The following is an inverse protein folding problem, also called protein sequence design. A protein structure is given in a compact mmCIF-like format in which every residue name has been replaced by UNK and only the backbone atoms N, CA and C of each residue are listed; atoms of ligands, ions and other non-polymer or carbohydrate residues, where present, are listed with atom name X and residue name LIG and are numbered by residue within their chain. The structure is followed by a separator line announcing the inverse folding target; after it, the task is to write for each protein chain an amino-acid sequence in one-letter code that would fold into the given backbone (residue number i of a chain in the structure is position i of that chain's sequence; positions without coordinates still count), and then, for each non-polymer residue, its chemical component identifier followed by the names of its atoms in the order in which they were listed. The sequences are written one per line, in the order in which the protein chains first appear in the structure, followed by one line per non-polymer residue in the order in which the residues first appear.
data_IF_876809464752
#
_entry.id   IF_876809464752
#
_cell.length_a   1.000
_cell.length_b   1.000
_cell.length_c   1.000
_cell.angle_alpha   90.00
_cell.angle_beta   90.00
_cell.angle_gamma   90.00
#
_symmetry.space_group_name_H-M   'P 1'
#
loop_
_entity.id
_entity.type
_entity.pdbx_description
1 polymer ?
#
# COMPACT_ATOMS: atom_id res chain seq x y z
N UNK A 1 5.89 -5.13 -10.39
CA UNK A 1 6.72 -5.86 -10.45
C UNK A 1 7.54 -4.80 -11.04
N UNK A 2 7.62 -3.46 -12.03
CA UNK A 2 8.42 -2.87 -12.61
C UNK A 2 9.99 -2.54 -11.20
N UNK A 3 9.35 -2.07 -10.10
CA UNK A 3 10.75 -1.65 -9.55
C UNK A 3 11.34 -3.12 -8.59
N UNK A 4 11.25 -4.66 -8.83
CA UNK A 4 11.84 -5.28 -8.62
C UNK A 4 12.76 -5.13 -9.44
N UNK A 5 12.27 -5.66 -10.82
CA UNK A 5 13.28 -5.74 -12.17
C UNK A 5 14.72 -4.84 -12.08
N UNK A 6 13.75 -3.03 -11.77
CA UNK A 6 14.99 -1.88 -11.60
C UNK A 6 15.71 -2.14 -10.56
N UNK A 7 15.43 -2.87 -9.14
CA UNK A 7 16.16 -2.84 -8.17
C UNK A 7 17.55 -4.38 -8.83
N UNK A 8 16.77 -4.89 -9.16
CA UNK A 8 18.08 -6.63 -9.88
C UNK A 8 18.60 -5.44 -11.13
N UNK A 9 18.43 -4.85 -11.74
CA UNK A 9 19.51 -4.28 -12.66
C UNK A 9 20.72 -3.21 -12.23
N UNK A 10 19.44 -2.31 -11.21
CA UNK A 10 21.06 -1.94 -10.41
C UNK A 10 21.75 -2.70 -9.47
N UNK A 11 21.49 -3.59 -9.36
CA UNK A 11 22.56 -4.63 -8.54
C UNK A 11 23.76 -4.66 -9.48
N UNK A 12 22.86 -5.06 -10.58
CA UNK A 12 24.01 -5.58 -11.73
C UNK A 12 24.56 -4.16 -12.20
N UNK A 13 24.22 -3.35 -12.27
CA UNK A 13 25.06 -1.62 -12.50
C UNK A 13 25.95 -1.94 -10.96
N UNK A 14 25.85 -1.70 -10.09
CA UNK A 14 26.76 -1.29 -8.88
C UNK A 14 27.73 -2.42 -9.09
N UNK A 15 28.04 -4.28 -8.99
CA UNK A 15 28.62 -4.93 -9.08
C UNK A 15 29.47 -3.90 -10.45
N UNK A 16 28.96 -3.56 -11.50
CA UNK A 16 30.20 -3.57 -12.57
C UNK A 16 30.92 -2.24 -12.07
N UNK A 17 30.50 -1.46 -11.86
CA UNK A 17 31.23 0.15 -11.47
C UNK A 17 31.95 -0.24 -10.10
N UNK A 18 31.89 -1.03 -9.18
CA UNK A 18 32.74 -1.49 -8.14
C UNK A 18 34.05 -2.22 -8.97
N UNK A 19 33.99 -3.10 -10.13
CA UNK A 19 35.13 -3.90 -10.83
C UNK A 19 35.68 -2.93 -11.80
N UNK A 20 34.91 -1.70 -12.04
CA UNK A 20 35.51 -0.35 -13.07
C UNK A 20 36.36 0.52 -12.16
N UNK A 21 35.88 1.08 -10.76
CA UNK A 21 36.52 1.16 -9.45
C UNK A 21 37.83 0.49 -9.42
N UNK A 22 37.49 -0.59 -8.93
CA UNK A 22 38.95 -1.24 -8.58
C UNK A 22 40.17 -1.25 -10.02
N UNK A 23 40.04 -1.12 -11.14
CA UNK A 23 40.65 -0.79 -12.55
C UNK A 23 40.98 0.70 -12.71
N UNK A 24 40.70 1.31 -11.78
CA UNK A 24 41.01 2.45 -11.86
C UNK A 24 40.07 3.56 -13.21
N UNK A 25 38.83 3.13 -13.79
CA UNK A 25 38.16 3.56 -14.99
C UNK A 25 36.64 4.18 -14.17
N UNK A 26 36.96 4.08 -12.74
CA UNK A 26 35.37 4.76 -12.52
C UNK A 26 36.05 5.27 -11.41
N UNK A 27 35.19 6.66 -10.72
CA UNK A 27 35.74 7.11 -9.50
C UNK A 27 34.47 6.31 -8.61
N UNK A 28 34.88 6.70 -7.26
CA UNK A 28 34.64 6.02 -6.00
C UNK A 28 33.05 6.77 -6.20
N UNK A 29 32.92 8.01 -6.23
CA UNK A 29 31.23 9.06 -6.86
C UNK A 29 30.63 8.06 -7.30
N UNK A 30 30.94 7.85 -8.32
CA UNK A 30 29.96 6.92 -9.46
C UNK A 30 29.71 5.29 -8.56
N UNK A 31 30.64 4.68 -7.85
CA UNK A 31 29.99 3.79 -7.15
C UNK A 31 29.16 4.35 -6.21
N UNK A 32 29.45 4.95 -5.13
CA UNK A 32 28.35 5.71 -4.09
C UNK A 32 27.02 6.29 -4.85
N UNK A 33 27.18 6.58 -6.09
CA UNK A 33 25.59 6.86 -6.50
C UNK A 33 24.71 6.12 -7.37
N UNK A 34 25.28 4.75 -7.99
CA UNK A 34 25.35 3.23 -7.82
C UNK A 34 24.51 2.91 -6.84
N UNK A 35 25.17 2.96 -5.83
CA UNK A 35 24.57 2.44 -4.95
C UNK A 35 23.49 2.87 -3.67
N UNK A 36 23.13 4.32 -4.28
CA UNK A 36 22.48 5.12 -3.87
C UNK A 36 20.94 4.96 -4.97
N UNK A 37 21.40 4.92 -6.03
CA UNK A 37 20.34 4.73 -6.45
C UNK A 37 19.46 2.99 -7.01
N UNK A 38 20.32 1.62 -5.96
CA UNK A 38 20.37 0.86 -5.46
C UNK A 38 19.12 0.71 -4.44
N UNK A 39 20.18 1.53 -2.99
CA UNK A 39 18.89 2.26 -2.42
C UNK A 39 17.43 2.77 -2.72
N UNK A 40 17.65 3.31 -3.66
CA UNK A 40 16.29 3.98 -3.97
C UNK A 40 15.21 2.78 -4.64
N UNK A 41 15.84 2.00 -5.57
CA UNK A 41 15.12 1.63 -6.27
C UNK A 41 14.15 -0.27 -5.40
N UNK A 42 15.41 -0.26 -4.37
CA UNK A 42 14.58 -1.77 -3.15
C UNK A 42 13.62 -0.66 -2.46
N UNK A 43 13.70 0.62 -1.79
CA UNK A 43 12.68 0.94 -1.12
C UNK A 43 11.72 1.28 -1.66
N UNK A 44 11.54 1.92 -3.43
CA UNK A 44 10.30 2.08 -3.95
C UNK A 44 9.89 0.40 -4.00
N UNK A 45 10.41 -0.61 -4.23
CA UNK A 45 9.32 -1.51 -4.49
C UNK A 45 9.12 -2.24 -3.19
N UNK A 46 9.40 -2.20 -2.11
CA UNK A 46 8.97 -1.81 -0.75
C UNK A 46 7.49 -1.44 -0.59
N UNK A 47 7.76 -0.32 -0.75
CA UNK A 47 6.61 0.94 -0.48
C UNK A 47 5.71 0.85 -1.78
N UNK A 48 5.78 0.08 -2.48
CA UNK A 48 4.68 -0.32 -3.91
C UNK A 48 3.99 -1.54 -3.91
N UNK A 49 4.86 -1.89 -2.71
CA UNK A 49 3.89 -3.74 -1.99
C UNK A 49 3.26 -3.02 -1.32
N UNK A 50 3.27 -2.12 -0.14
CA UNK A 50 2.84 -1.65 0.83
C UNK A 50 1.47 -0.64 0.41
N UNK A 51 1.99 -0.08 -0.67
CA UNK A 51 0.54 1.26 -1.04
C UNK A 51 -0.43 0.13 -1.49
N UNK A 52 0.53 -1.11 -3.02
CA UNK A 52 -1.02 -1.93 -2.99
C UNK A 52 -2.10 -2.25 -2.55
N UNK A 53 -1.38 -2.70 -1.42
CA UNK A 53 -2.07 -3.74 0.08
C UNK A 53 -3.05 -2.80 0.83
N UNK A 54 -2.12 -1.62 1.09
CA UNK A 54 -3.39 -0.27 1.07
C UNK A 54 -4.65 0.25 0.93
N UNK A 55 -3.84 -0.07 -0.58
CA UNK A 55 -5.19 0.87 -1.73
C UNK A 55 -6.32 -0.82 -1.42
N UNK A 56 -5.84 -1.83 -1.25
CA UNK A 56 -6.93 -2.90 -1.21
C UNK A 56 -7.55 -2.78 -0.08
N UNK A 57 -7.32 -2.32 1.40
CA UNK A 57 -8.08 -2.19 2.49
C UNK A 57 -8.66 -1.04 2.36
N UNK A 58 -8.53 -0.11 1.87
CA UNK A 58 -8.90 1.13 1.73
C UNK A 58 -10.28 1.04 0.42
N UNK A 59 -10.74 0.43 0.01
CA UNK A 59 -11.50 0.07 -1.33
C UNK A 59 -12.63 -0.96 -0.42
N UNK A 60 -11.85 -2.19 0.33
CA UNK A 60 -12.64 -3.09 0.96
C UNK A 60 -13.67 -1.57 2.69
N UNK A 61 -12.80 -0.97 2.69
CA UNK A 61 -13.33 0.15 3.48
C UNK A 61 -14.29 0.87 3.03
N UNK A 62 -14.03 1.18 1.89
CA UNK A 62 -15.05 2.03 1.25
C UNK A 62 -16.48 1.60 0.90
N UNK A 63 -16.29 0.18 0.42
CA UNK A 63 -17.38 -0.45 0.53
C UNK A 63 -18.14 -1.00 1.82
N UNK A 64 -17.28 -0.89 3.11
CA UNK A 64 -17.98 -1.14 4.16
C UNK A 64 -17.17 -2.45 4.19
N UNK A 65 -17.19 -3.27 3.08
CA UNK A 65 -16.55 -4.70 3.59
C UNK A 65 -15.08 -5.34 4.29
N UNK A 66 -14.67 -4.07 4.47
CA UNK A 66 -13.49 -4.20 5.23
C UNK A 66 -13.26 -5.30 6.70
N UNK A 67 -14.28 -4.70 7.40
CA UNK A 67 -14.12 -5.94 8.96
C UNK A 67 -14.83 -7.41 8.62
N UNK A 68 -15.53 -7.32 7.89
CA UNK A 68 -15.93 -9.11 7.92
C UNK A 68 -14.67 -9.37 6.55
N UNK A 69 -14.13 -8.90 5.86
CA UNK A 69 -13.14 -9.94 4.99
C UNK A 69 -11.79 -9.61 6.04
N UNK A 70 -11.84 -9.07 7.56
CA UNK A 70 -10.76 -9.47 8.40
C UNK A 70 -11.98 -10.72 9.64
N UNK A 71 -12.57 -10.72 9.01
CA UNK A 71 -13.77 -12.12 10.38
C UNK A 71 -13.69 -11.14 11.08
N UNK A 72 -13.98 -9.66 11.45
CA UNK A 72 -14.60 -8.82 12.52
C UNK A 72 -15.50 -8.68 12.53
N UNK A 73 -16.74 -8.87 13.38
CA UNK A 73 -18.07 -8.09 13.39
C UNK A 73 -18.00 -6.85 13.07
N UNK A 74 -19.33 -6.26 12.47
CA UNK A 74 -18.97 -4.49 12.48
C UNK A 74 -19.66 -4.25 14.20
N UNK A 75 -19.37 -2.97 14.71
CA UNK A 75 -20.13 -2.46 16.37
C UNK A 75 -21.03 -2.44 16.46
N UNK A 76 -22.05 -2.74 17.76
CA UNK A 76 -23.18 -2.74 17.43
C UNK A 76 -23.66 -1.41 16.71
N UNK A 77 -23.11 0.23 17.34
CA UNK A 77 -23.53 1.23 16.85
C UNK A 77 -23.34 1.86 15.45
N UNK A 78 -22.68 0.74 14.58
CA UNK A 78 -23.02 0.37 13.15
C UNK A 78 -24.11 -0.04 12.66
N UNK A 79 -25.22 -0.25 13.56
CA UNK A 79 -26.39 -0.72 12.76
C UNK A 79 -27.25 0.43 12.70
N UNK A 80 -27.21 0.75 11.37
CA UNK A 80 -28.88 1.88 11.40
C UNK A 80 -29.75 1.89 12.18
N UNK A 81 -30.08 2.41 12.93
CA UNK A 81 -32.30 2.29 13.52
C UNK A 81 -33.08 2.76 12.50
N UNK A 82 -32.95 1.93 11.74
CA UNK A 82 -33.67 2.08 10.03
C UNK A 82 -34.84 1.34 10.60
N UNK A 83 -35.56 0.68 11.60
CA UNK A 83 -36.54 0.03 11.49
C UNK A 83 -37.12 0.84 13.00
N UNK A 84 -37.24 1.94 12.91
CA UNK A 84 -38.21 2.87 13.22
C UNK A 84 -40.03 3.07 12.49
N UNK A 85 -40.48 1.80 12.45
CA UNK A 85 -41.45 1.89 11.78
C UNK A 85 -42.89 2.20 11.97
N UNK A 86 -42.63 3.68 11.76
CA UNK A 86 -43.63 4.57 12.54
C UNK A 86 -45.18 3.90 12.19
N UNK A 87 -45.74 3.04 12.78
CA UNK A 87 -47.05 2.52 12.70
C UNK A 87 -48.03 3.32 12.62
N UNK A 88 -48.69 3.45 11.23
CA UNK A 88 -49.76 4.72 11.25
C UNK A 88 -50.83 4.40 11.86
N UNK A 89 -50.91 3.67 13.13
CA UNK A 89 -52.23 3.38 13.70
C UNK A 89 -51.96 4.30 15.45
N UNK A 90 -50.61 5.47 15.43
CA UNK A 90 -50.41 6.15 16.31
C UNK A 90 -50.70 7.58 16.17
N UNK A 91 -51.12 7.81 14.86
CA UNK A 91 -51.36 9.44 14.21
C UNK A 91 -53.07 9.33 14.71
N UNK A 92 -53.79 8.39 14.38
CA UNK A 92 -55.40 8.36 14.54
C UNK A 92 -55.45 8.92 16.13
N UNK A 93 -54.51 8.64 17.20
CA UNK A 93 -55.25 8.55 18.69
C UNK A 93 -55.25 10.07 18.95
N UNK A 94 -54.47 10.96 18.15
CA UNK A 94 -54.46 12.30 17.95
C UNK A 94 -54.96 13.44 17.61
N UNK A 95 -56.02 13.31 16.95
CA UNK A 95 -56.99 14.05 16.36
C UNK A 95 -58.48 13.75 16.83
#
# INVERSE_FOLDING_TARGET
REFAAQADANTEVVKAYKDQFNLDRRTLLDVLDAQNELFVSRSNTINSEFLEVFAVYRLLALKGALLPSLEVEYPRESNVASDIMWSESQTMEAR
#
